data_IF_145721665988
#
_entry.id   IF_145721665988
#
_cell.length_a   1.000
_cell.length_b   1.000
_cell.length_c   1.000
_cell.angle_alpha   90.00
_cell.angle_beta   90.00
_cell.angle_gamma   90.00
#
_symmetry.space_group_name_H-M   'P 1'
#
loop_
_entity.id
_entity.type
_entity.pdbx_description
1 polymer ?
#
# COMPACT_ATOMS: atom_id res chain seq x y z
N UNK A 1 10.23 -36.30 -1.33
CA UNK A 1 11.31 -35.92 -2.03
C UNK A 1 11.69 -34.63 -1.18
N UNK A 2 12.65 -34.51 -0.32
CA UNK A 2 13.04 -33.26 0.18
C UNK A 2 14.00 -32.58 -0.95
N UNK A 3 13.44 -31.12 -0.92
CA UNK A 3 13.73 -30.84 -2.19
C UNK A 3 12.76 -29.71 -2.86
N UNK A 4 11.83 -30.47 -3.14
CA UNK A 4 10.81 -30.07 -4.27
C UNK A 4 10.25 -28.81 -3.77
N UNK A 5 10.14 -27.93 -5.04
CA UNK A 5 9.62 -26.61 -5.35
C UNK A 5 8.39 -26.33 -5.10
N UNK A 6 7.74 -25.94 -3.90
CA UNK A 6 6.55 -25.39 -3.17
C UNK A 6 5.80 -24.62 -4.24
N UNK A 7 6.70 -23.41 -4.28
CA UNK A 7 5.77 -22.20 -4.92
C UNK A 7 7.72 -21.37 -5.88
N UNK A 8 7.01 -20.81 -7.06
CA UNK A 8 7.56 -19.72 -8.00
C UNK A 8 7.34 -18.69 -7.04
N UNK A 9 8.61 -17.30 -7.61
CA UNK A 9 8.35 -16.14 -7.29
C UNK A 9 8.29 -15.42 -8.98
N UNK A 10 8.70 -13.96 -8.22
CA UNK A 10 8.61 -13.31 -9.80
C UNK A 10 10.06 -14.33 -10.55
N UNK A 11 9.84 -13.98 -11.50
CA UNK A 11 11.12 -14.39 -12.88
C UNK A 11 11.22 -16.20 -12.49
N UNK A 12 10.74 -16.57 -12.07
CA UNK A 12 10.60 -18.04 -12.15
C UNK A 12 9.95 -18.67 -12.24
N UNK A 13 9.68 -20.06 -13.04
CA UNK A 13 8.78 -20.81 -13.40
C UNK A 13 9.15 -22.14 -13.66
N UNK A 14 8.43 -22.99 -12.41
CA UNK A 14 8.55 -24.51 -12.49
C UNK A 14 9.87 -24.55 -11.75
N UNK A 15 10.90 -23.78 -10.95
CA UNK A 15 12.44 -23.66 -10.87
C UNK A 15 13.18 -23.18 -11.26
N UNK A 16 12.43 -23.19 -12.27
CA UNK A 16 13.73 -22.39 -13.90
C UNK A 16 13.91 -20.86 -13.66
N UNK A 17 15.16 -20.10 -13.96
CA UNK A 17 15.14 -18.78 -14.01
C UNK A 17 14.15 -18.64 -15.31
N UNK A 18 13.47 -17.55 -15.42
CA UNK A 18 12.60 -16.72 -16.64
C UNK A 18 12.62 -15.41 -16.61
N UNK A 19 13.50 -15.02 -16.68
CA UNK A 19 13.86 -13.24 -16.97
C UNK A 19 12.70 -12.61 -18.00
N UNK A 20 12.24 -13.45 -19.15
CA UNK A 20 11.80 -12.97 -20.12
C UNK A 20 10.86 -13.67 -21.13
N UNK A 21 10.53 -13.81 -22.17
CA UNK A 21 9.97 -14.55 -22.60
C UNK A 21 10.15 -14.56 -24.14
N UNK A 22 10.07 -15.94 -24.69
CA UNK A 22 10.74 -16.24 -26.01
C UNK A 22 9.46 -15.65 -27.11
N UNK A 23 9.77 -15.03 -28.31
CA UNK A 23 8.87 -14.19 -29.06
C UNK A 23 9.77 -14.67 -30.44
N UNK A 24 8.58 -15.23 -31.65
CA UNK A 24 8.91 -15.50 -32.73
C UNK A 24 9.46 -13.83 -33.29
N UNK A 25 10.81 -13.64 -33.95
CA UNK A 25 11.38 -12.97 -34.90
C UNK A 25 11.40 -13.26 -36.08
N UNK A 26 11.40 -12.04 -37.06
CA UNK A 26 11.66 -12.17 -38.45
C UNK A 26 12.75 -11.01 -38.22
N UNK A 27 13.52 -11.52 -39.28
CA UNK A 27 14.89 -10.86 -39.80
C UNK A 27 14.58 -10.03 -41.18
N UNK A 28 13.93 -8.66 -41.37
CA UNK A 28 13.82 -8.19 -42.51
C UNK A 28 13.40 -6.83 -42.31
N UNK A 29 14.11 -5.97 -43.07
CA UNK A 29 13.50 -4.53 -43.62
C UNK A 29 12.16 -4.33 -43.65
N UNK A 30 11.45 -3.41 -42.59
CA UNK A 30 10.14 -3.00 -42.87
C UNK A 30 9.86 -1.82 -42.79
N UNK A 31 9.48 -1.10 -44.02
CA UNK A 31 9.37 0.17 -44.40
C UNK A 31 9.74 1.55 -43.58
N UNK A 32 11.28 1.15 -43.16
CA UNK A 32 11.96 1.81 -42.29
C UNK A 32 12.09 1.80 -40.65
N UNK A 33 10.73 1.52 -40.21
CA UNK A 33 10.16 1.06 -38.64
C UNK A 33 11.47 0.33 -38.05
N UNK A 34 12.19 -0.04 -38.11
CA UNK A 34 13.69 -1.04 -37.78
C UNK A 34 14.70 -0.39 -38.53
N UNK A 35 14.83 0.93 -38.26
CA UNK A 35 16.05 2.14 -38.76
C UNK A 35 16.72 1.66 -37.74
N UNK A 36 18.30 1.58 -37.67
CA UNK A 36 19.37 1.51 -36.27
C UNK A 36 18.93 0.20 -35.81
N UNK A 37 18.46 1.03 -34.50
CA UNK A 37 18.07 -0.13 -33.45
C UNK A 37 16.61 -0.29 -33.05
N UNK A 38 16.08 0.62 -33.72
CA UNK A 38 14.40 0.11 -33.74
C UNK A 38 13.85 -0.77 -34.11
N UNK A 39 13.02 -1.55 -32.68
CA UNK A 39 12.35 -3.04 -32.66
C UNK A 39 11.12 -2.43 -33.32
N UNK A 40 10.36 -3.20 -34.17
CA UNK A 40 8.95 -2.94 -34.23
C UNK A 40 8.63 -4.37 -33.62
N UNK A 41 7.41 -4.07 -32.65
CA UNK A 41 6.75 -4.91 -31.82
C UNK A 41 5.01 -5.11 -32.54
N UNK A 42 4.83 -6.66 -33.05
CA UNK A 42 3.36 -7.09 -33.36
C UNK A 42 1.98 -6.49 -31.76
N UNK A 43 1.29 -6.02 -32.78
CA UNK A 43 0.01 -5.29 -31.57
C UNK A 43 -0.35 -6.56 -30.73
N UNK A 44 -0.42 -7.69 -31.38
CA UNK A 44 -0.75 -9.36 -30.61
C UNK A 44 0.44 -9.31 -28.89
N UNK A 45 1.43 -9.32 -29.41
CA UNK A 45 2.68 -8.75 -28.32
C UNK A 45 1.66 -7.99 -26.95
N UNK A 46 1.09 -6.81 -27.18
CA UNK A 46 0.32 -6.05 -26.55
C UNK A 46 -1.17 -6.89 -26.20
N UNK A 47 -1.78 -7.40 -26.72
CA UNK A 47 -3.29 -8.27 -26.49
C UNK A 47 -2.95 -9.18 -25.47
N UNK A 48 -2.09 -9.48 -25.41
CA UNK A 48 -1.48 -11.17 -24.72
C UNK A 48 -0.41 -10.42 -23.29
N UNK A 49 -1.05 -9.47 -23.53
CA UNK A 49 -0.28 -8.82 -22.61
C UNK A 49 1.42 -9.14 -21.57
N UNK A 50 2.04 -9.91 -22.74
CA UNK A 50 3.24 -10.76 -22.55
C UNK A 50 4.61 -9.61 -21.96
N UNK A 51 4.64 -8.86 -22.39
CA UNK A 51 5.49 -7.68 -21.54
C UNK A 51 5.43 -6.88 -20.67
N UNK A 52 3.75 -6.99 -19.67
CA UNK A 52 3.16 -6.32 -19.02
C UNK A 52 3.86 -6.60 -17.31
N UNK A 53 4.15 -5.55 -16.98
CA UNK A 53 4.78 -5.81 -15.08
C UNK A 53 4.06 -4.89 -14.33
N UNK A 54 4.64 -5.37 -13.08
CA UNK A 54 3.85 -4.53 -12.29
C UNK A 54 5.15 -4.08 -11.11
N UNK A 55 4.71 -2.68 -11.24
CA UNK A 55 4.94 -1.44 -10.43
C UNK A 55 4.90 -1.11 -9.06
N UNK A 56 5.38 -1.35 -7.89
CA UNK A 56 4.84 -0.71 -6.59
C UNK A 56 6.03 0.27 -6.44
N UNK A 57 5.12 1.37 -5.71
CA UNK A 57 5.95 2.71 -5.71
C UNK A 57 5.42 3.09 -4.39
N UNK A 58 6.02 3.10 -3.26
CA UNK A 58 5.72 3.79 -1.82
C UNK A 58 6.04 5.25 -2.02
N UNK A 59 5.27 6.17 -1.39
CA UNK A 59 4.45 7.61 -1.40
C UNK A 59 4.39 7.75 0.23
N UNK A 60 5.15 8.44 0.72
CA UNK A 60 5.42 9.07 2.25
C UNK A 60 5.41 10.07 2.59
N UNK A 61 4.20 10.56 3.90
CA UNK A 61 4.03 12.02 3.80
C UNK A 61 4.22 11.69 5.69
N UNK A 62 4.48 12.98 6.16
CA UNK A 62 4.28 13.42 7.82
C UNK A 62 4.26 14.51 8.28
N UNK A 63 3.31 14.60 8.92
CA UNK A 63 2.82 15.82 9.96
C UNK A 63 3.71 16.13 10.96
N UNK A 64 4.38 17.21 11.21
CA UNK A 64 4.97 17.94 11.54
C UNK A 64 4.65 18.90 12.70
N UNK A 65 5.02 19.04 13.74
CA UNK A 65 4.89 20.27 14.46
C UNK A 65 5.85 21.81 14.11
N UNK A 66 5.25 22.64 13.23
CA UNK A 66 5.56 23.71 13.19
C UNK A 66 5.66 25.15 14.19
N UNK A 67 6.42 25.53 14.29
CA UNK A 67 6.53 26.68 15.14
C UNK A 67 5.18 27.74 15.08
N UNK A 68 4.10 27.40 13.97
CA UNK A 68 2.88 28.47 13.91
C UNK A 68 1.76 27.22 14.53
N UNK A 69 1.92 25.77 14.69
CA UNK A 69 1.01 24.86 14.64
C UNK A 69 1.76 23.75 14.58
N UNK A 70 0.72 23.13 15.12
CA UNK A 70 1.07 21.07 14.62
C UNK A 70 -0.04 21.52 13.07
N UNK A 71 0.93 20.62 11.88
CA UNK A 71 0.19 20.44 10.86
C UNK A 71 -0.57 18.99 11.03
N UNK A 72 -1.81 18.70 11.09
CA UNK A 72 -2.84 17.87 10.65
C UNK A 72 -3.39 16.84 9.45
N UNK A 73 -3.70 16.09 9.37
CA UNK A 73 -4.23 15.31 8.38
C UNK A 73 -5.42 15.18 8.51
N UNK A 74 -5.89 15.40 7.65
CA UNK A 74 -7.31 15.78 7.21
C UNK A 74 -8.05 15.89 6.19
N UNK A 75 -9.30 15.45 5.66
CA UNK A 75 -10.20 15.75 4.75
C UNK A 75 -10.72 17.40 3.99
N UNK A 76 -10.62 17.92 5.27
CA UNK A 76 -10.90 19.55 4.86
C UNK A 76 -9.83 20.20 4.59
N UNK A 77 -9.62 20.36 3.60
CA UNK A 77 -8.48 20.57 2.90
C UNK A 77 -8.90 22.32 1.74
N UNK A 78 -8.11 23.30 2.09
CA UNK A 78 -8.66 24.53 1.40
C UNK A 78 -8.20 24.60 -0.04
N UNK A 79 -9.43 25.50 -0.92
CA UNK A 79 -9.22 25.67 -2.39
C UNK A 79 -8.97 24.22 -3.29
N UNK A 80 -9.49 23.08 -2.88
CA UNK A 80 -9.86 21.69 -3.58
C UNK A 80 -10.85 21.06 -3.41
N UNK A 81 -11.71 20.82 -5.03
CA UNK A 81 -12.69 20.80 -5.45
C UNK A 81 -12.79 19.24 -4.60
N UNK A 82 -14.33 18.70 -4.37
CA UNK A 82 -14.67 17.65 -3.75
C UNK A 82 -14.74 16.55 -4.78
N UNK A 83 -14.39 16.58 -6.30
CA UNK A 83 -14.05 15.67 -6.85
C UNK A 83 -12.45 14.98 -7.12
N UNK A 84 -12.08 15.78 -6.04
CA UNK A 84 -10.46 15.12 -5.67
C UNK A 84 -10.78 14.51 -4.44
N UNK A 85 -11.80 15.34 -3.66
CA UNK A 85 -11.73 14.68 -2.65
C UNK A 85 -12.61 12.89 -2.25
N UNK A 86 -13.06 13.14 -3.49
CA UNK A 86 -14.01 11.54 -3.21
C UNK A 86 -13.27 10.14 -3.15
N UNK A 87 -11.90 9.96 -3.43
CA UNK A 87 -11.42 8.65 -3.15
C UNK A 87 -10.52 8.94 -1.41
N UNK A 88 -10.56 9.72 -0.80
CA UNK A 88 -10.36 10.47 0.74
C UNK A 88 -11.46 9.74 1.53
N UNK A 89 -10.70 9.39 2.59
CA UNK A 89 -11.84 8.30 3.74
C UNK A 89 -12.09 9.79 4.57
N UNK A 90 -12.84 10.11 5.49
CA UNK A 90 -13.37 10.77 6.57
C UNK A 90 -11.86 11.45 7.57
N UNK A 91 -10.94 10.81 7.70
CA UNK A 91 -9.64 11.10 7.94
C UNK A 91 -8.64 11.57 7.09
N UNK A 92 -9.00 11.60 5.72
CA UNK A 92 -8.43 12.33 4.88
C UNK A 92 -6.62 11.74 4.46
N UNK A 93 -7.49 10.45 4.46
CA UNK A 93 -6.54 9.37 3.64
C UNK A 93 -7.33 8.23 2.64
N UNK A 94 -6.33 8.17 1.78
CA UNK A 94 -6.66 7.23 0.62
C UNK A 94 -7.55 6.06 0.53
N UNK A 95 -8.65 5.38 0.14
CA UNK A 95 -8.99 4.26 0.19
C UNK A 95 -8.40 3.25 -0.06
N UNK A 96 -8.08 1.94 0.26
CA UNK A 96 -7.40 1.04 -0.05
C UNK A 96 -8.01 -0.02 -1.47
N UNK A 97 -7.49 0.22 -2.62
CA UNK A 97 -8.21 -0.14 -3.57
C UNK A 97 -8.74 0.50 -4.37
N UNK A 98 -8.76 2.04 -4.00
CA UNK A 98 -9.00 3.17 -5.16
C UNK A 98 -7.92 3.15 -6.18
N UNK A 99 -8.55 3.44 -7.13
CA UNK A 99 -7.61 3.62 -8.66
C UNK A 99 -7.83 5.47 -8.42
N UNK A 100 -6.72 5.44 -8.41
CA UNK A 100 -5.98 7.13 -8.39
C UNK A 100 -4.60 7.39 -9.70
N UNK A 101 -4.84 8.62 -10.51
CA UNK A 101 -4.61 9.45 -11.06
C UNK A 101 -3.63 10.23 -10.96
N UNK A 102 -2.39 10.44 -11.69
CA UNK A 102 -2.05 12.24 -11.38
C UNK A 102 -2.77 13.38 -11.19
N UNK A 103 -1.87 13.66 -9.91
CA UNK A 103 -2.97 14.98 -9.84
C UNK A 103 -3.87 14.46 -8.18
N UNK A 104 -4.48 13.40 -8.44
CA UNK A 104 -5.41 12.87 -7.34
C UNK A 104 -4.73 13.14 -5.84
N UNK A 105 -5.40 13.26 -4.41
CA UNK A 105 -4.47 13.35 -3.30
C UNK A 105 -4.58 12.19 -2.73
N UNK A 106 -3.52 11.65 -2.29
CA UNK A 106 -3.33 10.36 -1.37
C UNK A 106 -3.65 10.63 -0.11
N UNK A 107 -2.76 11.59 0.19
CA UNK A 107 -3.44 12.17 2.20
C UNK A 107 -3.65 13.29 2.25
N UNK A 108 -4.46 13.80 2.37
CA UNK A 108 -5.04 15.19 3.03
C UNK A 108 -3.91 16.29 3.72
N UNK A 109 -3.70 16.50 3.61
CA UNK A 109 -2.65 17.31 5.05
C UNK A 109 -2.56 18.93 4.89
N UNK A 110 -2.90 19.56 6.00
CA UNK A 110 -3.61 20.87 6.39
C UNK A 110 -1.97 21.78 7.46
N UNK A 111 -1.20 22.86 6.98
CA UNK A 111 -0.46 23.79 7.40
C UNK A 111 -0.80 24.49 8.03
N UNK A 112 -0.66 25.29 8.94
CA UNK A 112 -0.93 25.96 9.70
C UNK A 112 -0.03 27.28 8.94
N UNK A 113 -1.13 28.67 8.47
CA UNK A 113 -0.33 29.67 7.61
C UNK A 113 -0.31 30.61 8.23
N UNK A 114 1.22 31.37 8.47
CA UNK A 114 1.32 32.61 9.58
C UNK A 114 0.52 33.90 8.79
N UNK A 115 0.53 34.73 9.41
CA UNK A 115 -0.15 36.02 8.86
C UNK A 115 0.19 36.52 7.81
N UNK A 116 -0.12 36.15 7.05
CA UNK A 116 0.45 37.07 5.52
C UNK A 116 -0.25 38.69 5.59
N UNK A 117 0.36 39.04 5.43
CA UNK A 117 0.01 40.77 4.97
C UNK A 117 -0.61 40.86 3.53
N UNK A 118 -1.75 41.00 3.15
CA UNK A 118 -2.28 41.16 2.26
C UNK A 118 -1.76 42.38 1.50
N UNK A 119 -2.09 42.35 0.00
CA UNK A 119 -1.82 43.93 -0.80
C UNK A 119 -3.03 44.40 -0.71
N UNK A 120 -3.26 45.77 -0.60
CA UNK A 120 -4.42 46.40 -0.92
C UNK A 120 -5.50 45.98 -2.05
N UNK A 121 -4.87 45.30 -2.90
CA UNK A 121 -5.93 44.96 -4.23
C UNK A 121 -6.08 43.58 -3.74
N UNK A 122 -5.56 42.44 -2.71
CA UNK A 122 -6.08 41.67 -2.25
C UNK A 122 -7.18 41.55 -1.21
N UNK A 123 -6.91 42.74 -0.47
CA UNK A 123 -7.57 43.50 1.03
C UNK A 123 -8.82 44.00 -0.26
N UNK A 124 -9.12 44.57 -1.02
CA UNK A 124 -10.27 44.58 -1.58
C UNK A 124 -10.81 43.40 -2.51
N UNK A 125 -10.11 42.72 -2.74
CA UNK A 125 -11.13 41.46 -3.59
C UNK A 125 -11.74 40.66 -2.72
N UNK A 126 -10.89 40.87 -1.28
CA UNK A 126 -11.26 39.95 0.27
C UNK A 126 -12.72 40.16 0.18
N UNK A 127 -12.99 42.00 0.22
CA UNK A 127 -13.52 42.94 0.53
C UNK A 127 -15.26 42.87 -0.22
N UNK A 128 -14.76 42.53 -1.78
CA UNK A 128 -16.04 42.29 -2.75
C UNK A 128 -16.62 41.04 -1.85
N UNK A 129 -15.16 39.68 -2.35
CA UNK A 129 -16.01 38.13 -2.29
C UNK A 129 -16.15 37.95 -1.09
N UNK A 130 -15.71 38.68 0.13
CA UNK A 130 -16.39 38.02 1.75
C UNK A 130 -15.56 36.89 1.89
N UNK A 131 -14.86 36.37 1.28
CA UNK A 131 -13.85 35.08 1.16
C UNK A 131 -13.28 35.53 2.80
N UNK A 132 -13.72 34.52 3.83
CA UNK A 132 -12.69 34.16 4.91
C UNK A 132 -11.77 33.33 4.53
N UNK A 133 -10.39 34.49 4.64
CA UNK A 133 -9.01 33.97 4.63
C UNK A 133 -9.46 32.09 5.34
N UNK A 134 -8.56 30.98 4.96
CA UNK A 134 -8.93 30.11 5.54
C UNK A 134 -7.10 30.04 6.54
N UNK A 135 -7.06 29.80 7.66
CA UNK A 135 -5.54 30.32 8.43
C UNK A 135 -4.87 29.14 7.45
N UNK A 136 -5.28 27.84 7.50
CA UNK A 136 -4.75 26.63 6.74
C UNK A 136 -4.15 26.81 5.57
N UNK A 137 -2.68 26.53 5.02
CA UNK A 137 -2.41 25.93 3.36
C UNK A 137 -3.01 24.92 2.85
N UNK A 138 -2.81 24.02 2.02
CA UNK A 138 -2.94 22.65 1.66
C UNK A 138 -1.17 22.20 1.59
N UNK A 139 -0.99 21.73 2.39
CA UNK A 139 0.23 20.76 2.35
C UNK A 139 0.17 19.19 1.44
N UNK A 140 -0.78 18.46 1.56
CA UNK A 140 -1.58 17.27 0.60
C UNK A 140 -0.35 16.75 -0.18
N UNK A 141 -0.47 15.45 0.23
CA UNK A 141 0.26 13.96 -0.58
C UNK A 141 -0.67 13.99 -2.11
N UNK A 142 0.07 14.66 -3.03
CA UNK A 142 -0.64 14.34 -4.56
C UNK A 142 -0.15 13.17 -5.09
N UNK A 143 -0.57 12.33 -5.74
CA UNK A 143 -0.13 11.29 -7.01
C UNK A 143 0.98 11.85 -7.78
N UNK A 144 2.22 11.34 -7.13
CA UNK A 144 2.92 12.09 -8.44
C UNK A 144 2.86 11.71 -10.17
N UNK A 145 3.47 12.66 -10.75
CA UNK A 145 2.98 12.94 -12.25
C UNK A 145 3.51 12.14 -13.32
N UNK A 146 2.22 11.64 -14.00
CA UNK A 146 2.82 10.35 -14.79
C UNK A 146 2.46 9.01 -14.35
N UNK A 147 2.41 9.16 -13.27
CA UNK A 147 1.82 7.48 -12.26
C UNK A 147 0.29 7.56 -12.39
N UNK A 148 -0.33 6.51 -12.64
CA UNK A 148 -1.39 5.62 -12.49
C UNK A 148 -2.05 4.48 -11.99
N UNK A 149 -2.33 4.03 -10.82
CA UNK A 149 -2.42 2.94 -10.52
C UNK A 149 -3.65 2.74 -9.48
N UNK A 150 -3.41 1.33 -8.44
CA UNK A 150 -4.75 1.12 -7.48
C UNK A 150 -3.78 0.94 -6.23
N UNK A 151 -4.39 1.95 -5.10
CA UNK A 151 -3.97 1.59 -3.72
C UNK A 151 -3.97 0.02 -3.35
N UNK A 152 -2.71 -0.40 -3.32
CA UNK A 152 -2.88 -1.81 -2.51
C UNK A 152 -2.96 -2.29 -1.24
N UNK A 153 -1.66 -0.70 -0.11
CA UNK A 153 -1.88 -0.90 1.06
C UNK A 153 -1.67 0.41 1.17
N UNK A 154 -2.04 0.91 3.02
CA UNK A 154 -1.82 2.06 3.67
C UNK A 154 -1.48 1.88 5.25
N UNK A 155 -0.14 2.52 5.33
CA UNK A 155 0.04 1.67 6.58
C UNK A 155 0.22 3.39 7.36
N UNK A 156 -0.12 3.62 8.66
CA UNK A 156 -0.28 4.27 9.76
C UNK A 156 0.68 4.67 10.58
N UNK A 157 1.91 5.17 10.74
CA UNK A 157 2.83 5.69 11.87
C UNK A 157 2.01 7.11 12.92
N UNK A 158 2.36 6.62 14.10
CA UNK A 158 1.37 7.43 15.12
C UNK A 158 3.18 7.67 16.26
N UNK A 159 3.04 8.48 16.40
CA UNK A 159 4.24 8.78 17.56
C UNK A 159 3.52 8.01 19.14
N UNK A 160 4.57 7.41 19.45
CA UNK A 160 4.57 6.81 20.94
C UNK A 160 3.60 8.07 22.32
N UNK A 161 3.09 8.31 22.61
CA UNK A 161 2.28 9.12 23.39
C UNK A 161 1.12 10.09 23.29
N UNK A 162 1.21 10.37 21.61
CA UNK A 162 -0.17 10.82 21.39
C UNK A 162 -1.00 10.14 21.34
N UNK A 163 -2.15 10.58 21.34
CA UNK A 163 -3.71 10.26 21.47
C UNK A 163 -4.16 9.39 19.93
N UNK A 164 -3.98 8.07 20.24
CA UNK A 164 -4.04 7.84 18.45
C UNK A 164 -5.53 7.77 18.45
N UNK A 165 -6.58 8.38 17.49
CA UNK A 165 -7.33 8.56 16.74
C UNK A 165 -8.13 6.75 17.03
N UNK A 166 -9.84 6.85 16.84
CA UNK A 166 -10.00 6.17 17.38
C UNK A 166 -10.18 4.91 15.98
N UNK A 167 -10.33 5.70 14.98
CA UNK A 167 -9.63 5.11 13.24
C UNK A 167 -8.34 3.64 13.89
N UNK A 168 -6.83 4.41 13.83
CA UNK A 168 -5.77 3.83 14.33
C UNK A 168 -6.07 3.05 15.37
N UNK A 169 -6.74 3.15 16.58
CA UNK A 169 -6.71 2.13 17.53
C UNK A 169 -7.69 1.10 16.93
N UNK A 170 -8.43 0.80 15.77
CA UNK A 170 -9.36 0.18 15.32
C UNK A 170 -8.61 -0.81 14.51
N UNK A 171 -7.61 -0.11 13.58
CA UNK A 171 -6.68 -0.93 12.85
C UNK A 171 -5.69 -1.35 13.86
N UNK A 172 -5.04 -1.37 14.07
CA UNK A 172 -3.88 -1.72 15.07
C UNK A 172 -4.76 -2.82 16.15
N UNK A 173 -5.95 -2.90 16.54
CA UNK A 173 -6.86 -3.91 16.92
C UNK A 173 -7.24 -5.37 16.14
N UNK A 174 -7.27 -4.79 15.14
CA UNK A 174 -7.57 -6.02 13.85
C UNK A 174 -5.91 -6.10 13.53
N UNK A 175 -4.79 -5.63 12.95
CA UNK A 175 -3.52 -6.05 13.07
C UNK A 175 -3.13 -7.05 14.26
N UNK A 176 -3.62 -6.53 15.46
CA UNK A 176 -3.02 -7.87 16.65
C UNK A 176 -3.96 -9.29 16.58
N UNK A 177 -5.55 -8.48 15.98
CA UNK A 177 -6.38 -9.91 16.26
C UNK A 177 -5.85 -10.87 15.35
N UNK A 178 -5.42 -10.36 13.88
CA UNK A 178 -4.72 -11.27 12.99
C UNK A 178 -3.66 -12.01 13.37
N UNK A 179 -2.58 -11.29 13.76
CA UNK A 179 -1.21 -11.69 14.54
C UNK A 179 -1.64 -12.81 15.66
N UNK A 180 -2.76 -12.60 16.25
CA UNK A 180 -3.20 -13.36 17.47
C UNK A 180 -3.27 -15.04 16.82
N UNK A 181 -4.10 -14.62 15.43
CA UNK A 181 -4.89 -15.88 14.60
C UNK A 181 -3.85 -16.66 13.90
N UNK A 182 -3.03 -15.53 13.57
CA UNK A 182 -1.88 -17.11 12.93
C UNK A 182 -0.86 -17.51 13.84
N UNK A 183 -0.68 -17.05 15.07
CA UNK A 183 0.23 -17.48 16.02
C UNK A 183 -0.43 -18.75 16.61
N UNK A 184 -1.93 -18.75 17.08
CA UNK A 184 -2.87 -19.68 17.56
C UNK A 184 -2.55 -21.07 16.02
N UNK A 185 -3.06 -20.54 15.21
CA UNK A 185 -2.88 -21.42 13.80
C UNK A 185 -1.64 -21.93 13.48
N UNK A 186 -0.71 -21.60 14.06
CA UNK A 186 0.85 -21.76 14.12
C UNK A 186 1.11 -22.71 15.35
N UNK A 187 0.53 -22.79 16.68
CA UNK A 187 0.93 -23.48 17.74
C UNK A 187 0.13 -24.47 17.27
N UNK A 188 -1.12 -24.54 16.69
CA UNK A 188 -1.92 -25.60 16.74
C UNK A 188 -1.41 -26.75 15.73
N UNK A 189 -0.76 -26.52 14.49
CA UNK A 189 -0.28 -27.43 13.71
C UNK A 189 1.24 -27.82 14.40
N UNK A 190 2.14 -27.15 15.09
CA UNK A 190 3.23 -27.75 16.30
C UNK A 190 2.64 -28.76 16.88
N UNK A 191 1.23 -28.42 17.59
CA UNK A 191 1.11 -29.59 18.79
C UNK A 191 0.45 -30.80 17.76
N UNK A 192 -0.11 -30.24 16.62
CA UNK A 192 -0.65 -32.09 16.15
C UNK A 192 0.83 -32.16 15.33
N UNK A 193 1.65 -32.02 15.08
CA UNK A 193 3.03 -32.49 14.85
C UNK A 193 3.46 -33.12 15.95
N UNK A 194 3.55 -32.28 17.30
CA UNK A 194 4.39 -32.94 18.31
C UNK A 194 3.42 -34.49 19.23
N UNK A 195 2.07 -34.00 19.04
CA UNK A 195 1.38 -35.19 19.16
C UNK A 195 1.37 -36.50 18.29
N UNK A 196 1.90 -36.30 17.02
CA UNK A 196 2.08 -37.12 15.94
C UNK A 196 3.42 -37.98 16.07
N UNK A 197 4.59 -36.92 16.12
CA UNK A 197 5.71 -37.52 16.92
C UNK A 197 5.61 -38.60 18.20
N UNK A 198 4.73 -38.09 19.04
CA UNK A 198 4.83 -38.73 20.77
C UNK A 198 3.93 -40.37 20.27
N UNK A 199 2.96 -40.21 19.74
CA UNK A 199 2.24 -41.37 19.06
C UNK A 199 3.13 -42.60 18.24
N UNK A 200 3.86 -41.92 17.49
CA UNK A 200 4.91 -42.53 16.68
C UNK A 200 6.22 -43.21 17.91
N UNK A 201 6.37 -42.48 18.63
CA UNK A 201 7.31 -43.25 19.49
C UNK A 201 6.76 -43.99 20.80
N UNK A 202 5.66 -43.47 21.22
CA UNK A 202 4.59 -44.90 21.95
C UNK A 202 4.20 -46.14 21.44
N UNK A 203 3.96 -46.48 19.90
CA UNK A 203 3.32 -47.23 19.27
C UNK A 203 4.60 -48.57 19.06
N UNK A 204 4.51 -49.01 20.37
CA UNK A 204 5.26 -50.58 20.65
C UNK A 204 5.77 -50.68 22.03
N UNK A 205 5.44 -49.44 22.76
CA UNK A 205 5.78 -49.63 24.30
C UNK A 205 4.92 -50.20 25.18
N UNK A 206 5.24 -50.96 25.79
CA UNK A 206 4.52 -51.51 27.09
C UNK A 206 4.38 -51.28 27.85
N UNK A 207 3.55 -50.41 28.85
CA UNK A 207 2.98 -49.75 29.99
C UNK A 207 4.19 -50.86 31.14
N UNK A 208 5.21 -50.40 31.63
CA UNK A 208 5.46 -51.37 32.98
C UNK A 208 4.73 -51.42 34.22
N UNK A 209 4.28 -50.05 34.19
CA UNK A 209 2.78 -49.99 35.49
C UNK A 209 1.20 -49.54 35.04
N UNK A 210 0.38 -49.47 35.52
CA UNK A 210 -1.11 -49.09 34.50
C UNK A 210 -0.80 -47.37 35.82
N UNK A 211 -1.23 -46.69 34.52
CA UNK A 211 -1.44 -45.25 35.56
C UNK A 211 -2.76 -44.95 35.11
N UNK A 212 -4.04 -44.63 36.51
CA UNK A 212 -4.99 -43.86 36.80
C UNK A 212 -4.47 -42.33 35.72
N UNK A 213 -5.37 -41.91 34.86
CA UNK A 213 -5.08 -40.72 34.27
C UNK A 213 -6.74 -39.90 34.72
N UNK A 214 -5.93 -38.95 36.07
CA UNK A 214 -6.71 -38.33 36.84
C UNK A 214 -7.68 -37.50 35.72
N UNK A 215 -8.98 -37.26 35.63
CA UNK A 215 -10.22 -36.13 34.71
C UNK A 215 -9.56 -35.00 34.85
#
# INVERSE_FOLDING_TARGET
MNGQILADSSCTNMGELSLGRNVLCAFMPWRGYNFEDAIIVSEKLIKDDIFTSIHIVEETIEARDTKLGPEEITRDIPNVPEELLHNLNENGIVRTGAHVKSGDILVGKVAPKGETQLSPEEKLLKAIFGEKALDVKDASLYCSPGIEGTVIDVKIFSRRGIEKGVWAKRIEKEEITKMKRNLDDEISILEREKWRKIKSVIKGKTLEKDQEIGD
#
